data_IF_232937614624
#
_entry.id   IF_232937614624
#
_cell.length_a   1.000
_cell.length_b   1.000
_cell.length_c   1.000
_cell.angle_alpha   90.00
_cell.angle_beta   90.00
_cell.angle_gamma   90.00
#
_symmetry.space_group_name_H-M   'P 1'
#
loop_
_entity.id
_entity.type
_entity.pdbx_description
1 polymer ?
#
# COMPACT_ATOMS: atom_id res chain seq x y z
N UNK A 1 1.23 -11.83 12.18
CA UNK A 1 0.05 -11.25 11.64
C UNK A 1 -0.97 -11.99 10.64
N UNK A 2 0.20 -13.36 10.40
CA UNK A 2 -1.19 -14.17 9.22
C UNK A 2 -2.20 -14.96 10.49
N UNK A 3 -2.00 -14.93 11.77
CA UNK A 3 -2.86 -15.61 12.59
C UNK A 3 -3.93 -14.78 12.99
N UNK A 4 -3.52 -13.56 13.37
CA UNK A 4 -4.33 -12.54 13.95
C UNK A 4 -5.32 -11.99 13.41
N UNK A 5 -4.86 -11.87 11.47
CA UNK A 5 -5.58 -11.25 10.51
C UNK A 5 -7.14 -12.24 10.11
N UNK A 6 -6.78 -13.66 10.55
CA UNK A 6 -8.03 -14.26 10.68
C UNK A 6 -9.68 -13.67 11.51
N UNK A 7 -9.00 -13.19 12.60
CA UNK A 7 -10.17 -12.59 13.50
C UNK A 7 -10.03 -11.21 13.97
N UNK A 8 -9.31 -10.65 13.53
CA UNK A 8 -9.23 -9.25 13.63
C UNK A 8 -9.31 -8.25 12.61
N UNK A 9 -9.77 -7.28 12.27
CA UNK A 9 -9.36 -6.15 11.11
C UNK A 9 -8.07 -5.16 11.99
N UNK A 10 -7.25 -5.52 10.59
CA UNK A 10 -5.84 -4.76 11.41
C UNK A 10 -5.53 -3.80 10.33
N UNK A 11 -4.92 -2.47 10.85
CA UNK A 11 -5.10 -1.51 9.75
C UNK A 11 -3.37 -0.94 10.12
N UNK A 12 -2.77 -0.73 9.33
CA UNK A 12 -1.06 -0.48 9.42
C UNK A 12 -1.03 0.88 8.78
N UNK A 13 0.08 1.82 9.42
CA UNK A 13 0.08 3.21 8.80
C UNK A 13 1.77 2.63 9.11
N UNK A 14 2.43 2.63 7.61
CA UNK A 14 3.92 2.86 7.94
C UNK A 14 4.32 3.26 6.47
N UNK A 15 5.93 3.46 6.65
CA UNK A 15 7.00 4.11 5.51
C UNK A 15 7.26 3.15 4.74
N UNK A 16 7.29 2.37 5.78
CA UNK A 16 8.14 0.79 5.02
C UNK A 16 7.03 -0.01 3.96
N UNK A 17 7.57 0.26 2.63
CA UNK A 17 6.85 -0.11 1.79
C UNK A 17 7.03 -1.82 1.03
N UNK A 18 8.23 -2.25 1.22
CA UNK A 18 8.62 -3.78 1.11
C UNK A 18 7.92 -4.40 2.14
N UNK A 19 7.62 -4.27 3.38
CA UNK A 19 7.06 -4.62 4.45
C UNK A 19 5.34 -4.73 4.18
N UNK A 20 4.95 -3.63 3.52
CA UNK A 20 3.58 -3.57 3.23
C UNK A 20 3.37 -4.60 1.90
N UNK A 21 4.18 -4.41 1.09
CA UNK A 21 4.04 -5.18 0.18
C UNK A 21 3.43 -6.61 0.27
N UNK A 22 3.99 -7.14 1.34
CA UNK A 22 4.57 -8.90 1.98
C UNK A 22 3.45 -9.13 2.50
N UNK A 23 2.86 -7.71 3.59
CA UNK A 23 1.84 -8.12 4.51
C UNK A 23 0.51 -8.06 4.72
N UNK A 24 0.45 -6.93 3.73
CA UNK A 24 -1.09 -6.52 3.73
C UNK A 24 -1.69 -7.07 2.51
N UNK A 25 -2.75 -7.58 2.70
CA UNK A 25 -4.07 -7.65 1.89
C UNK A 25 -4.38 -6.58 0.83
N UNK A 26 -4.41 -5.46 1.29
CA UNK A 26 -5.08 -4.32 0.68
C UNK A 26 -3.94 -2.99 1.19
N UNK A 27 -3.90 -2.02 0.11
CA UNK A 27 -3.35 -0.44 0.38
C UNK A 27 -3.33 0.14 0.05
N UNK A 28 -3.53 1.12 0.59
CA UNK A 28 -4.34 2.69 0.90
C UNK A 28 -3.17 3.50 0.54
N UNK A 29 -2.74 4.43 -0.98
CA UNK A 29 -1.66 5.47 -1.10
C UNK A 29 -2.90 6.49 -0.49
N UNK A 30 -2.02 7.42 0.38
CA UNK A 30 -2.14 8.49 0.72
C UNK A 30 -1.27 9.39 0.64
N UNK A 31 -2.08 11.11 -0.23
CA UNK A 31 -0.56 11.84 -0.58
C UNK A 31 -1.20 13.49 0.21
N UNK A 32 -0.47 14.21 0.92
CA UNK A 32 -1.13 15.66 1.37
C UNK A 32 -2.23 15.65 1.88
N UNK A 33 -2.87 14.47 2.45
CA UNK A 33 -4.24 14.11 3.41
C UNK A 33 -5.03 13.18 2.14
N UNK A 34 -5.21 13.39 0.82
CA UNK A 34 -5.71 12.62 -0.09
C UNK A 34 -5.62 11.56 0.01
N UNK A 35 -6.61 10.45 -0.24
CA UNK A 35 -6.64 9.19 -0.90
C UNK A 35 -6.67 9.31 -2.35
N UNK A 36 -5.33 8.58 -2.89
CA UNK A 36 -4.81 8.67 -4.45
C UNK A 36 -4.94 7.27 -5.02
N UNK A 37 -4.95 6.16 -4.12
CA UNK A 37 -5.15 5.28 -4.77
C UNK A 37 -5.75 4.35 -3.68
N UNK A 38 -6.47 3.08 -3.78
CA UNK A 38 -6.91 1.86 -2.90
C UNK A 38 -7.04 0.87 -3.60
N UNK A 39 -6.37 -0.36 -3.30
CA UNK A 39 -6.86 -1.51 -4.37
C UNK A 39 -5.99 -2.97 -3.16
N UNK A 40 -5.95 -4.19 -3.80
CA UNK A 40 -5.21 -5.49 -3.70
C UNK A 40 -3.89 -4.93 -3.58
N UNK A 41 -3.06 -5.46 -2.38
CA UNK A 41 -1.69 -4.89 -2.52
C UNK A 41 -0.78 -5.12 -3.67
N UNK A 42 -1.18 -6.08 -3.87
CA UNK A 42 -0.05 -7.00 -4.92
C UNK A 42 -0.22 -6.57 -6.69
N UNK A 43 -1.97 -5.79 -6.92
CA UNK A 43 -1.80 -5.10 -7.66
C UNK A 43 -1.57 -3.14 -7.85
N UNK A 44 -1.58 -2.48 -6.43
CA UNK A 44 -0.99 -1.34 -6.08
C UNK A 44 0.15 -1.16 -6.28
N UNK A 45 1.20 -2.56 -5.63
CA UNK A 45 2.73 -2.38 -5.73
C UNK A 45 3.30 -3.25 -7.63
N UNK A 46 2.25 -3.79 -8.51
CA UNK A 46 2.96 -4.11 -9.59
C UNK A 46 2.31 -3.42 -10.65
N UNK A 47 1.30 -2.84 -10.90
CA UNK A 47 0.55 -2.25 -11.55
C UNK A 47 -0.23 -1.37 -11.18
N UNK A 48 -0.33 -0.24 -10.72
CA UNK A 48 -0.44 0.66 -10.09
C UNK A 48 -1.73 1.63 -11.02
N UNK A 49 -2.65 2.23 -11.14
CA UNK A 49 -3.43 2.81 -11.94
C UNK A 49 -3.28 4.50 -11.92
N UNK A 50 -2.50 4.90 -10.74
CA UNK A 50 -2.61 6.21 -10.77
C UNK A 50 -0.61 6.25 -11.01
N UNK A 51 -0.20 7.00 -11.99
CA UNK A 51 1.54 7.30 -12.34
C UNK A 51 2.18 8.35 -10.58
N UNK A 52 1.07 9.01 -9.93
CA UNK A 52 1.49 9.00 -8.65
C UNK A 52 1.65 8.14 -7.72
N UNK A 53 1.05 6.82 -8.04
CA UNK A 53 1.39 6.03 -6.97
C UNK A 53 2.51 5.04 -7.57
N UNK A 54 2.86 4.89 -8.71
CA UNK A 54 3.52 4.23 -9.66
C UNK A 54 5.54 5.32 -9.29
N UNK A 55 4.92 6.37 -9.78
CA UNK A 55 6.23 7.15 -9.01
C UNK A 55 6.87 7.15 -7.94
N UNK A 56 6.24 6.78 -6.73
CA UNK A 56 5.88 6.90 -5.06
C UNK A 56 6.99 5.31 -4.89
N UNK A 57 6.57 4.46 -5.82
CA UNK A 57 6.70 3.51 -5.52
C UNK A 57 7.70 2.46 -5.78
N UNK A 58 7.98 3.07 -7.31
CA UNK A 58 9.46 3.37 -7.83
C UNK A 58 10.67 4.06 -7.22
N UNK A 59 10.42 4.66 -6.33
CA UNK A 59 11.28 6.03 -5.82
C UNK A 59 12.11 7.03 -6.93
N UNK A 60 10.55 7.28 -7.79
CA UNK A 60 11.36 8.53 -8.63
C UNK A 60 10.51 10.00 -8.27
N UNK A 61 9.96 9.52 -6.85
CA UNK A 61 9.99 10.61 -5.93
C UNK A 61 10.98 11.27 -5.34
N UNK A 62 11.51 12.34 -5.86
CA UNK A 62 12.85 13.46 -5.27
C UNK A 62 12.10 14.58 -5.26
#
# INVERSE_FOLDING_TARGET
IHELKKSYTIVIVTHNMQQAARISDYTAFFMLGELIEFGATEVTFTKPKRKMTEDYITGRFG
#
